data_IF_449666081071
#
_entry.id   IF_449666081071
#
_cell.length_a   1.000
_cell.length_b   1.000
_cell.length_c   1.000
_cell.angle_alpha   90.00
_cell.angle_beta   90.00
_cell.angle_gamma   90.00
#
_symmetry.space_group_name_H-M   'P 1'
#
loop_
_entity.id
_entity.type
_entity.pdbx_description
1 polymer ?
#
# COMPACT_ATOMS: atom_id res chain seq x y z
N UNK A 1 29.63 4.16 -74.00
CA UNK A 1 30.09 3.91 -72.98
C UNK A 1 29.81 5.09 -71.47
N UNK A 2 29.79 6.12 -71.24
CA UNK A 2 29.67 6.46 -69.94
C UNK A 2 28.08 6.07 -69.39
N UNK A 3 27.00 5.76 -70.45
CA UNK A 3 25.85 5.35 -69.79
C UNK A 3 25.36 4.32 -68.71
N UNK A 4 26.14 2.85 -69.53
CA UNK A 4 26.20 1.70 -68.61
C UNK A 4 27.26 1.70 -67.70
N UNK A 5 28.23 2.53 -66.92
CA UNK A 5 29.05 2.92 -66.16
C UNK A 5 28.26 3.69 -64.73
N UNK A 6 26.98 4.23 -65.02
CA UNK A 6 26.47 5.07 -64.12
C UNK A 6 25.03 4.23 -63.31
N UNK A 7 24.89 3.44 -64.46
CA UNK A 7 23.79 2.25 -63.60
C UNK A 7 24.23 1.14 -63.12
N UNK A 8 25.66 0.66 -63.11
CA UNK A 8 25.82 -0.05 -62.32
C UNK A 8 26.08 0.49 -60.97
N UNK A 9 26.72 2.01 -61.11
CA UNK A 9 27.12 2.07 -59.50
C UNK A 9 25.53 2.59 -58.59
N UNK A 10 24.59 2.69 -59.46
CA UNK A 10 23.34 3.10 -58.42
C UNK A 10 22.85 1.39 -58.12
N UNK A 11 23.00 0.22 -58.86
CA UNK A 11 22.72 -0.92 -58.18
C UNK A 11 23.42 -1.20 -57.20
N UNK A 12 24.80 -0.73 -57.10
CA UNK A 12 25.20 -1.79 -56.07
C UNK A 12 25.75 -0.68 -54.72
N UNK A 13 25.09 0.82 -55.04
CA UNK A 13 24.48 1.45 -53.84
C UNK A 13 23.25 1.14 -53.09
N UNK A 14 22.09 0.35 -53.82
CA UNK A 14 20.97 0.14 -53.03
C UNK A 14 21.52 -1.33 -52.85
N UNK A 15 22.73 -2.39 -53.14
CA UNK A 15 22.38 -3.43 -52.33
C UNK A 15 23.07 -3.00 -50.67
N UNK A 16 23.89 -1.90 -51.05
CA UNK A 16 24.64 -1.55 -49.60
C UNK A 16 24.06 -1.05 -48.57
N UNK A 17 22.74 -0.68 -49.26
CA UNK A 17 21.63 0.12 -47.94
C UNK A 17 20.53 -1.26 -47.41
N UNK A 18 20.45 -2.52 -47.83
CA UNK A 18 19.88 -3.59 -47.65
C UNK A 18 20.73 -4.44 -46.55
N UNK A 19 21.81 -4.24 -45.92
CA UNK A 19 22.55 -4.82 -44.91
C UNK A 19 22.87 -4.51 -44.11
N UNK A 20 22.18 -3.17 -43.88
CA UNK A 20 22.38 -2.19 -42.87
C UNK A 20 21.14 -2.38 -41.65
N UNK A 21 20.28 -2.91 -41.95
CA UNK A 21 19.11 -2.99 -41.20
C UNK A 21 19.42 -4.23 -40.14
N UNK A 22 20.76 -4.47 -39.35
CA UNK A 22 20.36 -6.06 -38.15
C UNK A 22 19.51 -5.39 -37.43
N UNK A 23 18.35 -4.82 -37.49
CA UNK A 23 17.63 -4.79 -36.23
C UNK A 23 17.86 -5.78 -35.31
N UNK A 24 19.00 -5.55 -33.76
CA UNK A 24 18.37 -6.15 -32.87
C UNK A 24 16.95 -6.59 -32.78
N UNK A 25 16.84 -7.60 -32.90
CA UNK A 25 15.59 -8.13 -32.48
C UNK A 25 16.25 -8.26 -31.00
N UNK A 26 15.25 -7.59 -30.52
CA UNK A 26 15.22 -7.73 -28.75
C UNK A 26 14.05 -9.32 -28.64
N UNK A 27 14.94 -10.41 -28.33
CA UNK A 27 14.20 -11.60 -27.79
C UNK A 27 13.48 -11.35 -26.99
N UNK A 28 12.38 -11.08 -27.37
CA UNK A 28 11.21 -10.78 -26.78
C UNK A 28 10.37 -11.60 -26.45
N UNK A 29 10.34 -12.83 -27.44
CA UNK A 29 9.59 -14.08 -27.78
C UNK A 29 10.14 -15.29 -26.98
N UNK A 30 9.87 -15.23 -25.71
CA UNK A 30 10.45 -16.07 -24.10
C UNK A 30 10.18 -15.60 -23.21
N UNK A 31 10.35 -14.58 -22.70
CA UNK A 31 10.14 -14.06 -21.27
C UNK A 31 8.89 -14.20 -20.39
N UNK A 32 7.47 -14.68 -21.02
CA UNK A 32 6.56 -15.26 -20.33
C UNK A 32 5.49 -13.85 -20.22
N UNK A 33 4.57 -13.76 -19.82
CA UNK A 33 3.52 -13.01 -19.13
C UNK A 33 3.43 -13.14 -17.61
N UNK A 34 3.15 -11.94 -16.80
CA UNK A 34 2.78 -12.15 -15.61
C UNK A 34 1.39 -11.24 -15.65
N UNK A 35 0.51 -11.76 -14.18
CA UNK A 35 -0.96 -11.01 -14.16
C UNK A 35 -0.91 -10.61 -12.89
N UNK A 36 -0.73 -9.36 -12.29
CA UNK A 36 -0.39 -8.48 -11.32
C UNK A 36 -1.93 -8.14 -10.85
N UNK A 37 -2.52 -8.13 -9.87
CA UNK A 37 -3.36 -7.30 -9.16
C UNK A 37 -2.47 -6.29 -8.12
N UNK A 38 -2.99 -4.84 -7.63
CA UNK A 38 -2.55 -4.39 -6.67
C UNK A 38 -3.88 -3.86 -6.02
N UNK A 39 -3.43 -3.26 -4.72
CA UNK A 39 -3.89 -2.28 -4.01
C UNK A 39 -3.68 -1.38 -3.41
N UNK A 40 -2.60 -1.16 -3.90
CA UNK A 40 -1.16 0.18 -3.70
C UNK A 40 -1.69 1.03 -4.51
N UNK A 41 -1.33 2.30 -4.30
CA UNK A 41 -1.20 3.34 -5.00
C UNK A 41 -0.78 3.44 -6.41
N UNK A 42 -1.58 3.78 -6.98
CA UNK A 42 -1.38 3.30 -8.64
C UNK A 42 -0.49 3.76 -9.42
N UNK A 43 0.46 4.63 -8.87
CA UNK A 43 1.50 5.30 -9.57
C UNK A 43 2.67 5.12 -8.98
N UNK A 44 2.46 4.07 -7.48
CA UNK A 44 3.93 3.35 -7.50
C UNK A 44 3.88 1.99 -7.81
N UNK A 45 2.06 1.22 -8.14
CA UNK A 45 2.44 -0.17 -8.58
C UNK A 45 2.80 0.00 -10.29
N UNK A 46 2.25 1.19 -11.09
CA UNK A 46 2.91 1.50 -12.28
C UNK A 46 3.92 1.45 -12.84
N UNK A 47 4.93 2.29 -11.95
CA UNK A 47 6.19 2.42 -11.57
C UNK A 47 7.22 1.11 -11.13
N UNK A 48 6.48 0.34 -10.11
CA UNK A 48 6.93 -0.81 -9.87
C UNK A 48 7.01 -2.13 -11.13
N UNK A 49 5.72 -2.19 -11.69
CA UNK A 49 5.61 -3.39 -12.96
C UNK A 49 6.05 -2.55 -14.08
N UNK A 50 6.47 -1.15 -14.41
CA UNK A 50 6.97 -0.89 -15.66
C UNK A 50 8.22 -1.26 -15.59
N UNK A 51 9.10 -0.95 -14.95
CA UNK A 51 10.75 -1.16 -14.34
C UNK A 51 10.79 -2.74 -14.21
N UNK A 52 9.94 -3.82 -13.58
CA UNK A 52 10.15 -5.01 -13.88
C UNK A 52 9.70 -5.52 -15.00
N UNK A 53 9.14 -5.09 -16.04
CA UNK A 53 9.02 -5.03 -17.50
C UNK A 53 9.85 -4.68 -18.28
N UNK A 54 10.47 -3.26 -17.49
CA UNK A 54 11.51 -3.07 -18.60
C UNK A 54 12.96 -3.83 -18.53
N UNK A 55 13.41 -4.34 -17.13
CA UNK A 55 14.37 -5.65 -17.19
C UNK A 55 14.25 -6.50 -17.56
N UNK A 56 13.19 -6.87 -17.52
CA UNK A 56 12.75 -8.80 -17.13
C UNK A 56 12.51 -9.35 -19.23
N UNK A 57 11.84 -7.69 -19.78
CA UNK A 57 11.07 -8.41 -20.82
C UNK A 57 10.20 -8.80 -20.61
N UNK A 58 9.98 -9.52 -19.29
CA UNK A 58 8.47 -10.06 -19.09
C UNK A 58 7.06 -8.89 -19.45
N UNK A 59 5.98 -9.89 -20.55
CA UNK A 59 5.03 -9.10 -20.37
C UNK A 59 4.17 -8.68 -19.00
N UNK A 60 3.86 -7.37 -18.39
CA UNK A 60 3.06 -7.47 -17.56
C UNK A 60 1.40 -7.39 -17.92
N UNK A 61 0.87 -8.31 -17.57
CA UNK A 61 -0.72 -7.59 -17.50
C UNK A 61 -0.99 -7.20 -15.92
N UNK A 62 -1.47 -5.71 -15.69
CA UNK A 62 -1.70 -4.89 -14.44
C UNK A 62 -3.17 -4.68 -14.99
N UNK A 63 -3.67 -5.34 -13.56
CA UNK A 63 -5.29 -4.66 -13.29
C UNK A 63 -5.71 -3.87 -11.30
N UNK A 64 -5.81 -2.73 -11.74
CA UNK A 64 -5.95 -2.22 -9.86
C UNK A 64 -7.18 -2.63 -9.31
N UNK A 65 -7.09 -3.86 -8.30
CA UNK A 65 -7.50 -4.48 -7.37
C UNK A 65 -8.59 -2.88 -6.68
N UNK A 66 -9.57 -3.04 -7.83
CA UNK A 66 -10.95 -2.23 -7.09
C UNK A 66 -11.93 -2.76 -6.48
N UNK A 67 -11.63 -2.86 -5.14
CA UNK A 67 -12.54 -3.53 -4.28
C UNK A 67 -13.03 -2.71 -2.90
N UNK A 68 -14.27 -2.95 -2.16
CA UNK A 68 -14.80 -1.99 -1.09
C UNK A 68 -14.71 -2.77 0.26
N UNK A 69 -14.14 -3.93 0.32
CA UNK A 69 -14.47 -4.87 1.30
C UNK A 69 -13.13 -6.15 0.77
N UNK A 70 -12.99 -6.41 2.29
CA UNK A 70 -12.06 -7.84 2.23
C UNK A 70 -13.01 -8.92 1.48
N UNK A 71 -14.21 -9.39 1.73
CA UNK A 71 -14.62 -10.23 1.62
C UNK A 71 -15.09 -10.39 -0.10
N UNK A 72 -15.22 -9.05 -0.63
CA UNK A 72 -14.93 -9.01 -2.20
C UNK A 72 -13.80 -9.24 -2.94
N UNK A 73 -12.32 -8.74 -2.19
CA UNK A 73 -11.50 -8.74 -2.74
C UNK A 73 -10.99 -10.09 -3.28
N UNK A 74 -11.23 -10.73 -1.64
CA UNK A 74 -11.05 -12.30 -2.04
C UNK A 74 -12.08 -13.41 -2.99
N UNK A 75 -13.16 -12.78 -2.90
CA UNK A 75 -14.19 -13.05 -4.32
C UNK A 75 -13.68 -13.17 -5.60
N UNK A 76 -12.90 -11.37 -5.56
CA UNK A 76 -12.27 -11.82 -6.85
C UNK A 76 -10.89 -12.44 -7.39
N UNK A 77 -10.01 -12.50 -6.25
CA UNK A 77 -8.96 -13.13 -6.42
C UNK A 77 -8.92 -14.58 -6.66
N UNK A 78 -9.96 -15.24 -6.20
CA UNK A 78 -10.33 -16.48 -6.05
C UNK A 78 -10.77 -17.19 -7.28
N UNK A 79 -11.63 -16.18 -8.43
CA UNK A 79 -12.21 -16.60 -9.39
C UNK A 79 -11.43 -15.87 -10.53
N UNK A 80 -10.13 -15.33 -10.27
CA UNK A 80 -9.12 -14.97 -11.41
C UNK A 80 -8.40 -15.48 -11.47
N UNK A 81 -7.51 -15.41 -12.66
CA UNK A 81 -6.29 -16.07 -13.41
C UNK A 81 -5.06 -14.62 -12.39
N UNK A 82 -4.73 -13.90 -11.70
CA UNK A 82 -4.11 -13.29 -11.52
C UNK A 82 -2.78 -14.19 -10.60
N UNK A 83 -1.58 -13.75 -11.42
CA UNK A 83 -0.69 -14.66 -11.00
C UNK A 83 0.18 -14.56 -9.22
N UNK A 84 -0.11 -12.85 -9.12
CA UNK A 84 0.61 -12.34 -8.03
C UNK A 84 -0.16 -11.05 -7.30
N UNK A 85 -0.53 -11.14 -6.08
CA UNK A 85 -1.46 -10.09 -5.58
C UNK A 85 -0.39 -9.10 -4.71
N UNK A 86 -0.41 -7.74 -4.95
CA UNK A 86 0.51 -7.07 -4.30
C UNK A 86 -0.11 -5.65 -3.79
N UNK A 87 0.31 -5.16 -2.01
CA UNK A 87 -0.63 -4.51 -1.44
C UNK A 87 -1.75 -4.75 -1.11
N UNK A 88 -2.35 -3.94 -0.07
CA UNK A 88 -3.06 -4.44 1.02
C UNK A 88 -2.60 -4.70 2.31
N UNK A 89 -3.53 -4.84 3.21
CA UNK A 89 -2.77 -5.16 4.65
C UNK A 89 -2.76 -6.85 5.22
N UNK A 90 -1.80 -6.97 5.57
CA UNK A 90 -1.08 -7.90 5.98
C UNK A 90 -2.72 -9.51 6.32
N UNK A 91 -3.32 -8.60 6.92
CA UNK A 91 -4.51 -9.50 7.72
C UNK A 91 -5.49 -9.98 6.63
N UNK A 92 -5.16 -9.34 5.60
CA UNK A 92 -5.92 -9.64 4.54
C UNK A 92 -5.40 -10.96 3.75
N UNK A 93 -3.94 -10.74 3.41
CA UNK A 93 -3.22 -12.09 3.32
C UNK A 93 -3.37 -13.53 4.17
N UNK A 94 -3.31 -13.46 5.90
CA UNK A 94 -3.44 -14.20 6.53
C UNK A 94 -5.22 -14.81 6.36
N UNK A 95 -6.19 -14.61 6.00
CA UNK A 95 -7.07 -14.76 5.49
C UNK A 95 -7.18 -15.68 4.25
N UNK A 96 -6.96 -14.98 2.85
CA UNK A 96 -6.36 -15.83 1.50
C UNK A 96 -5.47 -17.05 2.25
N UNK A 97 -4.68 -17.14 2.73
CA UNK A 97 -4.14 -18.48 3.48
C UNK A 97 -4.42 -19.43 4.06
N UNK A 98 -5.74 -18.60 5.02
CA UNK A 98 -6.21 -20.04 5.28
C UNK A 98 -7.29 -20.31 4.69
N UNK A 99 -7.57 -19.75 3.70
CA UNK A 99 -8.70 -20.34 2.69
C UNK A 99 -7.61 -20.85 1.48
N UNK A 100 -6.65 -21.35 1.47
CA UNK A 100 -5.53 -21.79 0.83
C UNK A 100 -5.86 -21.34 -0.98
N UNK A 101 -5.56 -19.83 -0.91
CA UNK A 101 -5.69 -19.50 -1.82
C UNK A 101 -4.21 -19.10 -2.38
N UNK A 102 -3.18 -19.51 -1.41
CA UNK A 102 -2.00 -18.54 -1.90
C UNK A 102 -1.01 -19.53 -2.26
N UNK A 103 0.08 -19.29 -2.97
CA UNK A 103 1.07 -20.64 -3.11
C UNK A 103 2.48 -20.00 -1.64
N UNK A 104 3.20 -21.44 -1.34
CA UNK A 104 4.35 -20.86 -0.38
C UNK A 104 5.63 -20.43 -1.94
N UNK A 105 5.86 -18.72 -0.82
CA UNK A 105 7.47 -18.17 -2.10
C UNK A 105 7.91 -17.64 -1.45
N UNK A 106 9.27 -17.76 -0.59
CA UNK A 106 10.36 -16.93 -0.37
C UNK A 106 11.16 -16.42 -0.82
N UNK A 107 11.14 -14.69 -1.12
CA UNK A 107 11.89 -14.36 -2.18
C UNK A 107 13.52 -14.27 -1.37
N UNK A 108 14.60 -14.29 -1.94
CA UNK A 108 15.73 -14.20 -1.30
C UNK A 108 16.16 -12.77 -0.77
N UNK A 109 15.61 -12.01 -1.03
CA UNK A 109 15.94 -10.70 -0.68
C UNK A 109 14.88 -10.44 0.24
N UNK A 110 14.03 -11.27 0.98
CA UNK A 110 12.99 -11.18 1.95
C UNK A 110 14.05 -11.57 3.42
N UNK A 111 14.99 -12.28 3.38
CA UNK A 111 15.59 -12.98 4.51
C UNK A 111 16.22 -12.23 5.27
N UNK A 112 16.04 -11.00 5.35
CA UNK A 112 16.55 -10.16 6.65
C UNK A 112 15.18 -9.25 7.67
N UNK A 113 13.30 -9.72 6.69
CA UNK A 113 12.70 -9.22 7.07
C UNK A 113 12.50 -10.10 8.66
N UNK A 114 12.43 -9.03 9.49
CA UNK A 114 11.97 -9.85 10.76
C UNK A 114 10.96 -10.79 11.49
N UNK A 115 11.66 -12.49 11.88
CA UNK A 115 10.50 -13.07 11.58
C UNK A 115 8.66 -12.72 12.04
N UNK A 116 9.19 -11.94 13.07
CA UNK A 116 7.28 -11.63 13.55
C UNK A 116 6.83 -10.72 13.18
N UNK A 117 7.31 -10.05 11.60
CA UNK A 117 6.37 -10.15 10.84
C UNK A 117 6.25 -10.79 8.99
N UNK A 118 6.74 -12.18 9.11
CA UNK A 118 6.93 -13.59 8.55
C UNK A 118 5.20 -14.06 8.38
N UNK A 119 5.04 -14.62 7.74
CA UNK A 119 3.86 -15.81 7.46
C UNK A 119 4.71 -16.75 7.87
N UNK A 120 4.69 -17.95 8.74
CA UNK A 120 5.03 -19.13 9.51
C UNK A 120 5.65 -19.82 8.07
N UNK A 121 4.56 -20.11 7.17
CA UNK A 121 4.65 -20.83 5.84
C UNK A 121 5.06 -20.18 4.65
N UNK A 122 5.38 -19.07 4.57
CA UNK A 122 5.92 -18.35 4.00
C UNK A 122 4.77 -18.32 2.15
N UNK A 123 3.56 -18.47 2.83
CA UNK A 123 2.76 -18.29 1.47
C UNK A 123 2.43 -16.81 1.53
N UNK A 124 2.71 -15.72 2.32
CA UNK A 124 2.78 -14.37 1.66
C UNK A 124 3.77 -13.79 2.14
N UNK A 125 4.38 -12.59 1.55
CA UNK A 125 5.53 -11.45 1.97
C UNK A 125 5.66 -10.50 2.47
N UNK A 126 5.63 -9.74 3.80
CA UNK A 126 5.58 -8.38 3.88
C UNK A 126 6.41 -7.57 2.88
N UNK A 127 6.21 -6.62 2.79
CA UNK A 127 6.84 -5.72 1.40
C UNK A 127 7.29 -4.23 2.22
N UNK A 128 6.16 -3.42 2.84
CA UNK A 128 6.41 -2.39 3.80
C UNK A 128 6.02 -2.00 5.00
N UNK A 129 6.14 -1.38 5.83
CA UNK A 129 5.96 -1.18 7.43
C UNK A 129 5.18 0.75 7.07
N UNK A 130 4.52 0.87 7.71
CA UNK A 130 3.87 2.01 7.95
C UNK A 130 2.73 2.33 9.62
N UNK A 131 2.42 3.31 9.49
CA UNK A 131 1.98 3.81 10.92
C UNK A 131 0.89 4.66 10.86
N UNK A 132 0.26 4.81 11.48
CA UNK A 132 -1.00 5.72 11.47
C UNK A 132 -0.47 7.17 11.99
N UNK A 133 -0.96 7.99 11.53
CA UNK A 133 -1.00 9.51 11.34
C UNK A 133 -2.39 10.78 11.75
N UNK A 134 -2.14 11.50 11.72
CA UNK A 134 -3.01 12.71 12.40
C UNK A 134 -2.74 13.55 11.23
N UNK A 135 -3.28 14.39 10.20
CA UNK A 135 -3.04 15.26 9.42
C UNK A 135 -4.13 16.85 9.99
N UNK A 136 -3.37 17.65 9.95
CA UNK A 136 -3.94 18.86 10.53
C UNK A 136 -3.45 19.54 9.30
N UNK A 137 -5.13 20.81 9.13
CA UNK A 137 -4.76 22.36 8.63
C UNK A 137 -4.16 23.16 10.13
N UNK A 138 -2.90 23.61 9.62
CA UNK A 138 -2.94 24.52 10.38
C UNK A 138 -3.27 26.04 10.54
N UNK A 139 -4.27 26.10 9.54
CA UNK A 139 -4.67 27.26 9.24
C UNK A 139 -6.25 27.20 9.97
N UNK A 140 -6.85 25.98 9.67
CA UNK A 140 -7.91 25.88 10.55
C UNK A 140 -7.66 25.75 12.34
N UNK A 141 -6.55 24.85 12.44
CA UNK A 141 -6.25 24.73 13.83
C UNK A 141 -6.04 26.03 14.36
N UNK A 142 -5.26 26.86 13.66
CA UNK A 142 -5.38 28.61 14.27
C UNK A 142 -6.32 28.90 15.01
N UNK A 143 -7.19 28.88 13.58
CA UNK A 143 -8.76 29.59 13.79
C UNK A 143 -9.77 29.09 15.03
N UNK A 144 -9.65 27.63 15.28
CA UNK A 144 -10.14 27.00 15.96
C UNK A 144 -9.30 27.34 17.78
N UNK A 145 -7.73 27.73 17.60
CA UNK A 145 -7.81 28.26 19.21
C UNK A 145 -6.76 27.22 19.73
N UNK A 146 -6.38 26.24 18.77
CA UNK A 146 -5.28 24.67 18.92
C UNK A 146 -4.30 24.47 18.19
N UNK A 147 -3.29 23.59 19.21
CA UNK A 147 -2.33 23.19 18.48
C UNK A 147 -2.93 21.44 17.69
N UNK A 148 -2.15 21.22 16.65
CA UNK A 148 -2.43 20.05 15.96
C UNK A 148 -2.42 19.09 17.16
N UNK A 149 -3.81 18.08 16.59
CA UNK A 149 -3.45 16.69 17.77
C UNK A 149 -2.45 15.56 16.74
N UNK A 150 -2.11 14.79 18.38
CA UNK A 150 -1.38 14.36 18.17
C UNK A 150 -1.67 12.39 19.14
N UNK A 151 -2.76 12.87 19.52
CA UNK A 151 -3.13 11.64 20.02
C UNK A 151 -4.43 11.12 20.08
N UNK A 152 -5.01 10.11 20.03
CA UNK A 152 -6.30 9.64 20.00
C UNK A 152 -7.79 10.47 20.78
N UNK A 153 -7.16 10.97 21.86
CA UNK A 153 -8.07 11.42 23.07
C UNK A 153 -7.83 12.51 22.56
N UNK A 154 -7.37 13.72 22.50
CA UNK A 154 -7.14 14.76 21.36
C UNK A 154 -8.26 15.14 20.56
N UNK A 155 -8.63 13.92 19.51
CA UNK A 155 -9.93 14.32 18.61
C UNK A 155 -10.89 13.91 19.38
N UNK A 156 -11.25 14.08 20.96
CA UNK A 156 -12.21 14.02 21.34
C UNK A 156 -12.84 15.19 22.18
N UNK A 157 -11.89 16.16 21.39
CA UNK A 157 -11.92 17.90 22.25
C UNK A 157 -12.97 18.83 21.20
N UNK A 158 -13.74 19.07 22.31
CA UNK A 158 -15.75 19.49 21.89
C UNK A 158 -15.36 20.75 20.36
N UNK A 159 -14.26 21.16 20.14
CA UNK A 159 -13.89 22.10 19.59
C UNK A 159 -13.50 21.95 17.90
N UNK A 160 -13.44 20.28 17.90
CA UNK A 160 -13.18 19.62 16.64
C UNK A 160 -14.55 18.95 16.21
N UNK A 161 -15.78 19.01 16.76
CA UNK A 161 -16.84 18.92 16.34
C UNK A 161 -17.25 18.90 14.87
N UNK A 162 -17.51 18.07 14.15
CA UNK A 162 -17.91 17.99 13.02
C UNK A 162 -16.71 18.79 11.89
N UNK A 163 -15.48 18.55 12.64
CA UNK A 163 -14.22 19.12 11.64
C UNK A 163 -12.95 17.91 11.70
N UNK A 164 -13.47 16.41 11.77
CA UNK A 164 -12.29 15.53 11.74
C UNK A 164 -13.14 14.27 10.25
N UNK A 165 -12.49 14.07 9.68
CA UNK A 165 -12.55 13.07 8.55
C UNK A 165 -11.68 11.99 8.25
N UNK A 166 -12.45 10.49 7.96
CA UNK A 166 -11.41 9.34 8.12
C UNK A 166 -11.97 8.46 6.96
N UNK A 167 -11.21 7.84 6.57
CA UNK A 167 -11.66 6.88 5.23
C UNK A 167 -13.15 5.96 6.50
N UNK A 168 -13.74 4.85 5.79
CA UNK A 168 -14.63 4.00 6.24
C UNK A 168 -13.91 2.56 6.93
N UNK A 169 -14.20 2.43 8.07
CA UNK A 169 -13.75 1.19 8.67
C UNK A 169 -13.44 -0.08 7.79
N UNK A 170 -14.44 -0.07 7.19
CA UNK A 170 -14.73 -1.06 6.59
C UNK A 170 -13.72 -1.66 5.17
N UNK A 171 -13.16 -0.49 4.47
CA UNK A 171 -12.08 -0.37 3.58
C UNK A 171 -10.83 -1.12 3.91
N UNK A 172 -10.65 -0.78 5.66
CA UNK A 172 -9.24 -1.49 6.47
C UNK A 172 -8.37 0.16 6.63
N UNK A 173 -6.68 -0.40 6.30
CA UNK A 173 -6.32 0.93 6.22
C UNK A 173 -5.98 1.66 7.71
N UNK A 174 -5.57 2.88 8.37
CA UNK A 174 -5.98 3.51 9.31
C UNK A 174 -6.72 3.38 10.12
N UNK A 175 -8.73 3.57 9.65
CA UNK A 175 -9.68 3.58 10.41
C UNK A 175 -9.24 2.27 11.35
N UNK A 176 -9.05 0.95 10.36
CA UNK A 176 -9.22 -0.37 11.00
C UNK A 176 -8.01 -0.59 12.01
N UNK A 177 -7.02 0.09 11.86
CA UNK A 177 -5.96 -0.13 12.53
C UNK A 177 -6.12 0.87 14.06
N UNK A 178 -7.14 2.15 13.78
CA UNK A 178 -7.17 2.92 15.05
C UNK A 178 -8.16 1.51 15.66
N UNK A 179 -9.45 1.14 15.36
CA UNK A 179 -10.17 -0.01 16.27
C UNK A 179 -9.68 -1.00 16.47
N UNK A 180 -8.37 -1.31 16.09
CA UNK A 180 -7.88 -2.93 16.52
C UNK A 180 -6.73 -2.48 17.52
N UNK A 181 -6.19 -1.21 17.13
CA UNK A 181 -4.68 -0.87 18.35
C UNK A 181 -5.53 -0.37 19.71
N UNK A 182 -6.25 0.08 19.37
CA UNK A 182 -7.50 1.06 20.70
C UNK A 182 -7.90 -0.27 21.55
N UNK A 183 -8.42 -1.03 21.11
CA UNK A 183 -9.26 -2.59 21.43
C UNK A 183 -7.71 -3.63 21.81
N UNK A 184 -6.50 -3.34 21.69
CA UNK A 184 -5.46 -4.21 21.86
C UNK A 184 -4.75 -3.33 23.27
N UNK A 185 -4.53 -2.23 23.10
CA UNK A 185 -3.80 -1.67 23.80
C UNK A 185 -4.57 -0.83 25.23
N UNK A 186 -5.99 -0.78 25.17
CA UNK A 186 -6.92 0.01 26.50
C UNK A 186 -8.25 -1.11 26.85
N UNK A 187 -8.09 -2.23 25.96
CA UNK A 187 -9.27 -3.18 26.28
C UNK A 187 -10.74 -2.92 25.52
N UNK A 188 -11.36 -3.48 25.89
CA UNK A 188 -12.76 -3.29 25.01
C UNK A 188 -13.36 -2.37 25.26
N UNK A 189 -13.79 -2.12 26.54
CA UNK A 189 -14.37 -1.04 27.27
C UNK A 189 -13.91 0.36 27.08
N UNK A 190 -12.45 0.36 27.05
CA UNK A 190 -12.35 1.74 26.84
C UNK A 190 -11.64 2.02 25.19
N UNK A 191 -11.96 1.44 24.57
CA UNK A 191 -12.23 1.06 23.03
C UNK A 191 -13.63 2.11 22.92
N UNK A 192 -14.18 0.96 23.30
CA UNK A 192 -16.01 1.49 22.65
C UNK A 192 -16.14 2.77 23.50
N UNK A 193 -16.07 2.76 24.53
CA UNK A 193 -16.68 4.23 25.54
C UNK A 193 -15.66 5.80 24.43
N UNK A 194 -14.40 5.40 24.25
CA UNK A 194 -13.95 6.12 22.72
C UNK A 194 -14.69 6.40 22.01
N UNK A 195 -14.83 5.17 20.89
CA UNK A 195 -15.94 5.12 20.26
C UNK A 195 -16.98 6.06 19.96
N UNK A 196 -17.63 5.65 21.56
CA UNK A 196 -19.10 6.56 21.78
C UNK A 196 -18.41 8.12 21.51
N UNK A 197 -17.51 8.64 22.55
CA UNK A 197 -17.10 10.02 22.45
C UNK A 197 -16.85 10.31 21.19
N UNK A 198 -15.98 9.85 20.10
CA UNK A 198 -15.72 10.18 18.80
C UNK A 198 -17.09 10.01 17.96
N UNK A 199 -17.90 9.40 18.27
CA UNK A 199 -19.40 9.56 16.97
C UNK A 199 -19.65 11.04 17.60
N UNK A 200 -20.12 11.78 18.54
CA UNK A 200 -20.25 13.09 18.79
C UNK A 200 -19.47 13.80 18.25
N UNK A 201 -18.14 13.77 17.93
CA UNK A 201 -17.83 14.46 17.24
C UNK A 201 -18.47 14.60 15.94
N UNK A 202 -19.27 13.82 15.06
CA UNK A 202 -20.01 14.08 14.00
C UNK A 202 -18.62 14.08 12.40
N UNK A 203 -17.89 12.84 12.66
CA UNK A 203 -16.91 12.52 11.84
C UNK A 203 -17.59 11.91 10.34
N UNK A 204 -16.67 12.63 9.60
CA UNK A 204 -17.16 12.51 8.07
C UNK A 204 -16.61 11.43 7.93
N UNK A 205 -17.29 10.49 7.11
CA UNK A 205 -16.84 9.08 6.97
C UNK A 205 -16.14 9.33 4.85
N UNK A 206 -15.44 8.61 4.56
CA UNK A 206 -15.23 8.83 3.18
C UNK A 206 -14.39 7.13 2.07
N UNK A 207 -14.83 7.20 1.22
CA UNK A 207 -14.70 6.02 0.82
C UNK A 207 -12.95 5.26 0.45
N UNK A 208 -12.24 6.17 1.09
CA UNK A 208 -10.70 6.12 0.46
C UNK A 208 -10.10 7.25 1.56
N UNK A 209 -9.18 6.97 1.94
CA UNK A 209 -7.98 7.82 2.42
C UNK A 209 -7.62 9.11 1.65
N UNK A 210 -7.15 8.69 0.45
CA UNK A 210 -7.27 10.00 -0.08
C UNK A 210 -8.17 11.34 -0.91
N UNK A 211 -9.56 10.85 -0.54
CA UNK A 211 -10.20 11.77 -0.32
C UNK A 211 -10.38 12.14 0.98
N UNK A 212 -10.27 11.64 2.23
CA UNK A 212 -10.17 12.02 3.72
C UNK A 212 -9.04 12.86 3.66
N UNK A 213 -8.07 13.06 3.14
CA UNK A 213 -6.56 14.09 3.22
C UNK A 213 -6.80 15.13 2.27
N UNK A 214 -8.06 15.18 1.37
CA UNK A 214 -7.96 16.06 -0.27
C UNK A 214 -9.11 16.89 1.01
N UNK A 215 -9.96 16.66 1.79
CA UNK A 215 -10.96 17.40 2.26
C UNK A 215 -10.13 18.39 3.67
N UNK A 216 -9.37 17.86 4.13
CA UNK A 216 -8.12 18.89 5.39
C UNK A 216 -6.91 19.61 4.04
N UNK A 217 -7.06 19.09 2.79
CA UNK A 217 -5.98 19.85 2.00
C UNK A 217 -6.94 21.03 1.73
N UNK A 218 -8.12 21.32 1.12
CA UNK A 218 -9.52 21.91 1.16
C UNK A 218 -9.33 22.80 2.30
N UNK A 219 -9.41 22.67 3.15
CA UNK A 219 -9.81 23.29 4.36
C UNK A 219 -11.04 23.10 4.83
N UNK A 220 -12.33 22.24 4.18
CA UNK A 220 -13.10 21.66 4.62
C UNK A 220 -13.34 21.20 5.76
N UNK A 221 -12.09 20.00 6.35
CA UNK A 221 -12.26 19.58 7.59
C UNK A 221 -10.68 19.86 7.98
N UNK A 222 -10.81 19.91 9.26
CA UNK A 222 -9.23 20.05 10.16
C UNK A 222 -8.26 19.31 10.27
N UNK A 223 -9.12 18.05 10.68
CA UNK A 223 -8.23 16.73 10.80
C UNK A 223 -8.20 15.58 10.57
N UNK A 224 -7.58 14.92 9.52
CA UNK A 224 -7.65 13.99 9.34
C UNK A 224 -6.93 12.70 9.61
N UNK A 225 -7.79 11.24 10.02
CA UNK A 225 -7.02 9.74 10.06
C UNK A 225 -6.21 9.29 8.90
N UNK A 226 -4.88 9.30 8.97
CA UNK A 226 -4.42 8.66 7.55
C UNK A 226 -3.28 7.82 7.89
N UNK A 227 -2.94 7.17 6.95
CA UNK A 227 -1.40 6.84 7.10
C UNK A 227 -0.29 7.54 6.65
N UNK A 228 0.56 6.86 7.73
CA UNK A 228 2.26 8.07 8.06
C UNK A 228 2.34 9.07 6.89
N UNK A 229 2.87 7.85 5.97
CA UNK A 229 3.47 8.22 4.57
C UNK A 229 2.53 9.21 3.87
N UNK A 230 1.39 8.88 3.55
CA UNK A 230 0.74 9.85 2.69
C UNK A 230 0.38 10.58 3.72
N UNK A 231 0.22 11.59 4.89
CA UNK A 231 0.38 12.66 5.74
C UNK A 231 1.64 13.01 5.53
N UNK A 232 2.70 12.72 5.58
CA UNK A 232 4.01 13.01 5.17
C UNK A 232 4.23 13.83 3.52
N UNK A 233 4.03 12.59 3.17
CA UNK A 233 3.60 13.75 1.10
C UNK A 233 2.34 14.71 0.99
N UNK A 234 1.61 14.37 1.71
CA UNK A 234 0.59 16.00 1.60
C UNK A 234 1.67 16.99 2.76
N UNK A 235 1.79 17.13 3.34
CA UNK A 235 2.96 17.66 4.43
C UNK A 235 4.01 18.61 3.37
N UNK A 236 4.66 17.53 2.84
CA UNK A 236 5.69 18.13 2.19
C UNK A 236 5.09 18.86 0.71
N UNK A 237 4.11 18.87 0.24
CA UNK A 237 3.31 19.49 -1.20
C UNK A 237 2.76 20.90 -0.67
N UNK A 238 2.11 20.72 0.78
CA UNK A 238 1.36 21.91 1.43
C UNK A 238 2.13 22.26 2.54
N UNK A 239 3.03 23.54 2.54
CA UNK A 239 3.11 23.95 4.38
C UNK A 239 2.54 24.35 5.10
N UNK A 240 1.13 24.30 5.10
CA UNK A 240 -0.31 24.65 5.99
C UNK A 240 -0.84 23.57 6.01
N UNK A 241 -0.02 22.09 5.69
CA UNK A 241 -0.18 20.93 6.56
C UNK A 241 0.44 20.55 7.60
N UNK A 242 0.19 19.57 8.12
CA UNK A 242 1.15 19.45 9.40
C UNK A 242 0.46 17.36 9.86
N UNK A 243 1.47 16.62 9.60
CA UNK A 243 1.79 15.45 9.81
C UNK A 243 1.87 15.04 11.70
N UNK A 244 0.76 14.65 12.04
CA UNK A 244 1.23 14.20 13.66
C UNK A 244 1.16 12.55 14.13
N UNK A 245 2.38 12.15 13.71
CA UNK A 245 2.69 10.62 14.14
C UNK A 245 1.49 10.68 15.55
N UNK A 246 0.75 9.37 15.77
CA UNK A 246 0.09 9.17 16.73
C UNK A 246 1.33 8.85 17.90
N UNK A 247 0.87 9.39 19.51
CA UNK A 247 2.06 9.21 20.53
C UNK A 247 0.77 8.13 21.49
N UNK A 248 -0.39 7.85 21.71
CA UNK A 248 -1.38 7.35 22.74
C UNK A 248 -1.45 6.00 22.07
N UNK A 249 -0.69 5.60 21.11
CA UNK A 249 -1.29 4.03 20.58
C UNK A 249 -1.17 4.08 18.97
N UNK A 250 -0.57 2.89 18.61
CA UNK A 250 -0.57 3.03 16.85
C UNK A 250 -0.88 1.43 16.41
N UNK A 251 -0.49 1.36 15.59
CA UNK A 251 -0.09 -0.04 14.69
C UNK A 251 0.87 -0.29 13.72
N UNK A 252 1.75 -1.14 13.12
CA UNK A 252 2.19 -1.72 12.39
C UNK A 252 1.12 -1.35 11.12
N UNK A 253 1.49 -0.75 10.22
CA UNK A 253 0.17 -1.49 8.96
C UNK A 253 1.38 -1.82 7.67
N UNK A 254 1.14 -3.26 7.63
CA UNK A 254 2.16 -3.86 6.96
C UNK A 254 1.46 -4.00 5.64
N UNK A 255 2.05 -4.19 4.23
CA UNK A 255 1.65 -4.24 3.69
C UNK A 255 2.33 -5.66 2.80
N UNK A 256 1.92 -6.50 2.17
CA UNK A 256 1.96 -7.67 1.57
C UNK A 256 2.01 -8.08 -0.31
N UNK A 257 2.98 -8.89 -0.36
CA UNK A 257 2.71 -9.68 -1.42
C UNK A 257 2.73 -11.29 -1.41
N UNK A 258 1.87 -11.62 -2.64
CA UNK A 258 1.49 -13.02 -2.43
C UNK A 258 1.65 -13.79 -3.68
N UNK A 259 1.83 -15.01 -4.32
CA UNK A 259 1.79 -15.64 -5.45
C UNK A 259 0.15 -16.47 -5.00
N UNK A 260 -0.58 -16.36 -5.79
CA UNK A 260 -2.02 -16.80 -6.08
C UNK A 260 -2.13 -17.96 -6.52
N UNK A 261 -2.60 -19.25 -5.95
CA UNK A 261 -2.63 -20.60 -6.26
C UNK A 261 -3.21 -20.43 -8.09
N UNK A 262 -4.72 -20.15 -8.11
CA UNK A 262 -5.14 -20.25 -9.50
C UNK A 262 -4.07 -19.38 -10.77
N UNK A 263 -3.17 -18.58 -10.08
CA UNK A 263 -2.27 -18.10 -11.30
C UNK A 263 -1.64 -19.20 -11.80
N UNK A 264 -1.74 -19.20 -13.67
CA UNK A 264 -1.15 -19.70 -14.66
C UNK A 264 0.52 -19.79 -15.30
N UNK A 265 1.06 -18.82 -14.43
CA UNK A 265 2.49 -17.89 -14.83
C UNK A 265 3.31 -18.18 -13.49
N UNK A 266 3.56 -19.39 -12.97
CA UNK A 266 4.29 -19.42 -11.94
C UNK A 266 5.29 -19.11 -12.17
N UNK A 267 6.80 -19.20 -13.23
CA UNK A 267 7.79 -18.64 -12.96
C UNK A 267 8.07 -17.16 -12.89
N UNK A 268 7.40 -16.56 -14.05
CA UNK A 268 7.19 -15.21 -14.29
C UNK A 268 6.88 -14.64 -12.83
N UNK A 269 5.69 -14.80 -12.39
CA UNK A 269 5.40 -14.94 -10.74
C UNK A 269 6.13 -14.46 -9.61
N UNK A 270 7.03 -15.90 -9.73
CA UNK A 270 8.62 -15.63 -8.77
C UNK A 270 9.32 -14.52 -8.97
N UNK A 271 9.82 -14.44 -10.31
CA UNK A 271 10.64 -13.51 -10.85
C UNK A 271 10.20 -11.90 -10.18
N UNK A 272 8.72 -11.82 -10.42
CA UNK A 272 8.18 -10.38 -10.01
C UNK A 272 8.46 -10.45 -8.14
N UNK A 273 8.09 -11.79 -8.04
CA UNK A 273 8.62 -11.64 -6.43
C UNK A 273 10.14 -11.13 -5.85
N UNK A 274 10.63 -12.36 -6.60
CA UNK A 274 12.06 -11.89 -6.42
C UNK A 274 12.57 -10.33 -6.66
N UNK A 275 12.09 -10.03 -7.40
CA UNK A 275 12.24 -8.27 -8.33
C UNK A 275 11.67 -7.16 -6.97
N UNK A 276 10.53 -7.34 -6.32
CA UNK A 276 9.93 -6.64 -5.34
C UNK A 276 11.10 -6.65 -3.91
N UNK A 277 11.75 -7.31 -4.17
CA UNK A 277 13.33 -7.07 -3.12
C UNK A 277 14.37 -6.80 -3.75
N UNK A 278 14.59 -6.50 -4.93
CA UNK A 278 15.80 -5.77 -5.53
C UNK A 278 16.06 -4.26 -5.06
N UNK A 279 16.83 -3.57 -5.08
CA UNK A 279 17.47 -2.48 -4.73
C UNK A 279 16.34 -1.57 -5.33
N UNK A 280 16.27 -1.63 -6.59
CA UNK A 280 15.67 -0.58 -7.37
C UNK A 280 13.93 -1.18 -7.21
N UNK A 281 13.45 -1.77 -6.72
CA UNK A 281 12.04 -1.82 -6.45
C UNK A 281 11.69 -1.41 -5.02
N UNK A 282 13.01 -1.57 -3.94
CA UNK A 282 13.29 -0.56 -2.67
C UNK A 282 13.17 0.80 -2.94
N UNK A 283 14.36 1.33 -3.69
CA UNK A 283 14.30 2.76 -3.85
C UNK A 283 12.98 3.59 -4.67
N UNK A 284 12.21 2.34 -5.61
CA UNK A 284 10.71 2.90 -6.34
C UNK A 284 9.71 3.22 -4.67
N UNK A 285 10.24 2.47 -3.54
CA UNK A 285 8.93 2.19 -2.77
C UNK A 285 9.00 3.57 -1.74
N UNK A 286 10.39 3.76 -1.63
CA UNK A 286 11.11 5.11 -0.69
C UNK A 286 11.03 6.43 -1.46
N UNK A 287 10.79 6.32 -2.90
CA UNK A 287 10.47 7.40 -3.11
C UNK A 287 8.94 7.92 -3.12
N UNK A 288 8.15 6.75 -3.31
CA UNK A 288 6.39 7.13 -2.69
C UNK A 288 6.50 6.87 -0.86
N UNK A 289 7.56 7.13 -0.35
CA UNK A 289 7.25 7.29 1.16
C UNK A 289 7.28 6.05 1.69
N UNK A 290 7.02 4.96 1.22
CA UNK A 290 6.79 3.86 1.48
C UNK A 290 8.57 3.24 2.23
N UNK A 291 8.19 2.36 3.42
CA UNK A 291 9.26 1.58 4.18
C UNK A 291 9.36 0.18 4.12
N UNK A 292 10.35 0.00 3.02
CA UNK A 292 10.47 -1.14 3.09
C UNK A 292 10.88 -2.39 4.21
N UNK A 293 10.62 -3.02 4.15
CA UNK A 293 10.80 -4.37 5.88
C UNK A 293 12.36 -4.55 5.26
N UNK A 294 12.04 -4.91 4.11
CA UNK A 294 14.21 -6.07 3.76
C UNK A 294 15.02 -4.80 4.01
N UNK A 295 14.82 -3.47 4.37
CA UNK A 295 16.20 -2.64 4.78
C UNK A 295 15.74 -2.03 6.58
N UNK A 296 15.08 -2.74 7.07
CA UNK A 296 14.57 -2.56 8.48
C UNK A 296 15.37 -2.15 9.57
N UNK A 297 16.85 -1.39 9.34
CA UNK A 297 17.23 -0.38 10.13
C UNK A 297 16.80 1.19 10.00
N UNK A 298 16.00 1.38 9.54
CA UNK A 298 15.14 2.36 9.25
C UNK A 298 14.16 2.97 10.09
N UNK A 299 13.43 1.32 10.66
CA UNK A 299 11.86 1.42 11.20
C UNK A 299 12.50 1.39 12.54
N UNK A 300 13.54 1.20 13.31
CA UNK A 300 13.61 1.81 14.45
C UNK A 300 13.89 3.84 14.87
N UNK A 301 14.06 4.31 13.79
CA UNK A 301 14.75 5.74 13.97
C UNK A 301 13.35 6.76 13.63
N UNK A 302 11.99 5.82 13.36
CA UNK A 302 10.78 6.64 13.05
C UNK A 302 10.15 6.15 14.26
N UNK A 303 10.26 5.12 14.56
CA UNK A 303 9.65 4.49 16.17
C UNK A 303 9.50 5.39 17.18
N UNK A 304 10.33 6.34 17.78
CA UNK A 304 10.38 7.19 18.60
C UNK A 304 9.69 8.03 19.01
N UNK A 305 9.10 8.53 17.69
CA UNK A 305 7.65 9.49 17.76
C UNK A 305 6.54 8.82 17.24
N UNK A 306 6.45 7.49 17.74
CA UNK A 306 5.25 6.91 17.41
C UNK A 306 4.91 6.23 18.68
N UNK A 307 3.72 5.69 18.83
CA UNK A 307 3.81 5.57 20.48
C UNK A 307 3.33 4.24 20.46
N UNK A 308 2.60 3.30 21.85
CA UNK A 308 3.26 1.78 21.85
C UNK A 308 2.04 1.45 20.82
N UNK A 309 2.58 -0.30 20.39
CA UNK A 309 2.16 -0.82 19.07
C UNK A 309 1.93 -1.90 20.06
N UNK A 310 1.00 -2.52 19.64
CA UNK A 310 0.22 -4.09 19.98
C UNK A 310 1.17 -4.72 19.39
N UNK A 311 1.12 -6.39 20.42
CA UNK A 311 1.41 -7.26 19.20
C UNK A 311 0.55 -7.62 18.30
N UNK A 312 0.93 -7.78 16.95
CA UNK A 312 -0.23 -7.72 15.87
C UNK A 312 -0.66 -9.18 15.95
N UNK A 313 -1.77 -9.67 15.97
CA UNK A 313 -2.73 -10.70 16.09
C UNK A 313 -3.18 -11.04 14.79
N UNK A 314 -2.99 -11.30 13.58
CA UNK A 314 -3.86 -11.11 12.29
C UNK A 314 -5.01 -11.54 12.40
N UNK A 315 -4.74 -13.22 12.58
CA UNK A 315 -5.79 -14.07 13.34
C UNK A 315 -7.15 -13.83 13.60
N UNK A 316 -6.80 -12.60 15.12
CA UNK A 316 -7.72 -12.09 15.44
C UNK A 316 -8.36 -10.79 14.67
N UNK A 317 -7.37 -9.96 13.88
CA UNK A 317 -7.58 -8.80 13.67
C UNK A 317 -8.42 -9.38 12.29
N UNK A 318 -8.56 -10.41 11.41
CA UNK A 318 -8.48 -10.59 10.10
C UNK A 318 -10.05 -11.24 10.54
N UNK A 319 -10.38 -12.16 12.12
CA UNK A 319 -11.48 -13.02 11.96
C UNK A 319 -13.03 -12.05 12.94
N UNK A 320 -12.04 -10.81 13.29
CA UNK A 320 -13.05 -10.43 14.33
C UNK A 320 -13.30 -9.23 13.33
N UNK A 321 -12.75 -8.85 12.49
CA UNK A 321 -13.11 -7.49 11.66
C UNK A 321 -14.45 -6.97 11.60
N UNK A 322 -15.55 -7.64 11.27
CA UNK A 322 -16.96 -7.51 10.83
C UNK A 322 -17.40 -6.87 11.87
N UNK A 323 -17.56 -7.97 13.25
CA UNK A 323 -17.50 -8.31 14.66
C UNK A 323 -16.91 -6.34 14.80
N UNK A 324 -15.51 -6.29 14.91
CA UNK A 324 -15.13 -5.02 15.52
C UNK A 324 -16.04 -3.89 14.90
N UNK A 325 -15.76 -3.61 13.89
CA UNK A 325 -16.16 -2.88 13.05
C UNK A 325 -17.71 -2.35 13.54
N UNK A 326 -18.49 -3.41 13.82
CA UNK A 326 -20.01 -3.08 14.01
C UNK A 326 -20.42 -2.77 15.11
N UNK A 327 -19.33 -3.07 16.61
CA UNK A 327 -19.45 -2.82 17.75
C UNK A 327 -18.74 -1.32 17.52
N UNK A 328 -17.90 -0.67 16.96
CA UNK A 328 -17.30 0.51 16.74
C UNK A 328 -18.14 1.50 16.51
N UNK A 329 -19.09 1.07 15.15
CA UNK A 329 -19.64 2.30 14.57
C UNK A 329 -21.45 2.40 15.47
N UNK A 330 -21.37 0.99 16.21
CA UNK A 330 -23.03 1.42 17.32
C UNK A 330 -22.14 1.58 19.00
N UNK A 331 -21.26 2.17 19.09
CA UNK A 331 -20.80 2.47 20.43
C UNK A 331 -21.84 3.57 20.74
N UNK A 332 -21.85 3.95 22.43
CA UNK A 332 -23.04 4.66 22.90
C UNK A 332 -22.04 5.48 23.65
#
# INVERSE_FOLDING_TARGET
MMKIIIKCACLVLVLLCLAGCNGQKSNSAGAGIVRICSSMNRNLSDALVNDFANKTGIVVEFDPLVATSLQQRLELLGNSKVDVWMGGAAEEYYMAAERNMLVPYLPKGASNIPPQYMDRDGRWVPLTIDYMALLSNKNNMRKLGIEPPSTWNELLQPVLHNEIVMAEPETGGPPYGMITSLWQLRGQDEALKFAGGLRTQQILYLPTEAKAGYEVYLGRKSVAVLSLHHALALEKEHRFLYASPLRDGNKNMITAAAILKNGENRKPAERFMEYLFSKEALQIMREYRMDPLADAPDVKRKSSAIGPIPNDDLGWMAGKKQELIKQWLNAK
#
